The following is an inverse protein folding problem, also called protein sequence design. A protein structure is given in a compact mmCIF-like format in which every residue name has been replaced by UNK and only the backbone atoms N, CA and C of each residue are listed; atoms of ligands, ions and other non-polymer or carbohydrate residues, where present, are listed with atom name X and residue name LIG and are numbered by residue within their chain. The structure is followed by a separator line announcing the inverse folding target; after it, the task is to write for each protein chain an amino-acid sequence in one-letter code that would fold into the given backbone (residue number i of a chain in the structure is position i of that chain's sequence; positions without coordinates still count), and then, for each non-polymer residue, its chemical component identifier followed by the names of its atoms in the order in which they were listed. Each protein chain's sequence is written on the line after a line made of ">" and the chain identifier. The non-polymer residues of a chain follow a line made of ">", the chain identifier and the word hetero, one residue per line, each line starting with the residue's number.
data_IF_448027267409
#
_entry.id   IF_448027267409
#
_cell.length_a   1.000
_cell.length_b   1.000
_cell.length_c   1.000
_cell.angle_alpha   90.00
_cell.angle_beta   90.00
_cell.angle_gamma   90.00
#
_symmetry.space_group_name_H-M   'P 1'
#
loop_
_entity.id
_entity.type
_entity.pdbx_description
1 polymer ?
#
# COMPACT_ATOMS: atom_id res chain seq x y z
N UNK A 1 -18.94 4.53 2.33
CA UNK A 1 -18.12 5.79 2.43
C UNK A 1 -16.66 5.69 2.66
N UNK A 2 -16.19 5.21 3.50
CA UNK A 2 -14.49 5.12 3.25
C UNK A 2 -13.61 4.81 2.31
N UNK A 3 -14.63 3.00 1.66
CA UNK A 3 -13.51 2.81 0.32
C UNK A 3 -13.80 3.39 -0.96
N UNK A 4 -14.82 4.20 -1.10
CA UNK A 4 -15.51 4.94 -1.97
C UNK A 4 -13.77 6.12 -1.98
N UNK A 5 -13.84 6.95 -1.11
CA UNK A 5 -12.75 7.80 -0.70
C UNK A 5 -11.71 7.46 -0.64
N UNK A 6 -11.36 6.18 -0.02
CA UNK A 6 -9.97 5.19 -0.33
C UNK A 6 -9.37 5.29 -2.21
N UNK A 7 -10.78 5.08 -2.74
CA UNK A 7 -10.67 4.29 -4.12
C UNK A 7 -10.35 5.66 -4.56
N UNK A 8 -11.04 6.73 -4.56
CA UNK A 8 -11.22 8.17 -5.49
C UNK A 8 -9.49 8.45 -5.05
N UNK A 9 -9.04 8.23 -4.13
CA UNK A 9 -7.95 9.14 -3.57
C UNK A 9 -6.63 8.63 -4.16
N UNK A 10 -6.71 7.16 -4.26
CA UNK A 10 -5.54 6.34 -5.47
C UNK A 10 -5.90 6.57 -6.67
N UNK A 11 -6.70 6.66 -7.31
CA UNK A 11 -6.93 7.05 -8.65
C UNK A 11 -6.69 8.51 -9.37
N UNK A 12 -7.23 9.44 -8.68
CA UNK A 12 -6.69 10.59 -8.31
C UNK A 12 -4.89 10.99 -8.62
N UNK A 13 -4.10 9.77 -7.66
CA UNK A 13 -2.67 9.81 -7.77
C UNK A 13 -2.12 9.37 -9.47
N UNK A 14 -2.70 8.43 -9.75
CA UNK A 14 -2.44 8.10 -10.68
C UNK A 14 -2.67 8.69 -11.93
N UNK A 15 -4.27 9.21 -11.41
CA UNK A 15 -4.28 9.85 -12.76
C UNK A 15 -3.57 11.21 -13.23
N UNK A 16 -3.14 11.87 -11.61
CA UNK A 16 -1.59 13.00 -12.03
C UNK A 16 -0.54 12.63 -12.48
N UNK A 17 0.05 11.55 -12.37
CA UNK A 17 1.14 10.73 -12.83
C UNK A 17 0.72 10.68 -14.47
N UNK A 18 -0.37 10.41 -14.68
CA UNK A 18 -0.54 9.97 -15.92
C UNK A 18 -0.82 11.05 -16.74
N UNK A 19 -1.47 12.14 -16.01
CA UNK A 19 -1.50 13.86 -16.78
C UNK A 19 -0.13 14.35 -17.27
N UNK A 20 0.19 13.85 -15.74
CA UNK A 20 1.96 14.84 -15.98
C UNK A 20 2.89 14.49 -17.56
N UNK A 21 2.82 13.00 -16.46
CA UNK A 21 3.54 12.43 -17.60
C UNK A 21 3.18 12.27 -19.76
N UNK A 22 2.00 12.55 -19.70
CA UNK A 22 1.65 12.14 -21.00
C UNK A 22 1.01 13.95 -21.51
N UNK A 23 1.02 15.12 -20.51
CA UNK A 23 -0.03 16.21 -20.64
C UNK A 23 -0.89 16.73 -21.38
N UNK A 24 -1.90 15.88 -20.72
CA UNK A 24 -3.45 15.41 -20.50
C UNK A 24 -4.36 16.73 -19.67
N UNK A 25 -5.11 16.77 -20.40
CA UNK A 25 -6.05 17.38 -19.00
C UNK A 25 -6.45 16.67 -18.05
N UNK A 26 -6.64 17.23 -16.78
CA UNK A 26 -7.64 16.12 -15.58
C UNK A 26 -8.76 15.49 -15.89
N UNK A 27 -9.49 15.77 -16.92
CA UNK A 27 -10.49 15.20 -16.98
C UNK A 27 -9.95 14.03 -17.76
N UNK A 28 -9.42 13.40 -19.22
CA UNK A 28 -8.73 12.48 -20.04
C UNK A 28 -8.14 11.93 -19.35
N UNK A 29 -7.17 12.13 -18.29
CA UNK A 29 -6.44 11.60 -17.71
C UNK A 29 -7.35 11.14 -16.69
N UNK A 30 -8.26 11.22 -15.96
CA UNK A 30 -8.96 10.18 -14.53
C UNK A 30 -9.98 9.75 -15.56
N UNK A 31 -10.44 9.82 -16.70
CA UNK A 31 -11.14 9.00 -17.74
C UNK A 31 -10.68 7.89 -18.27
N UNK A 32 -9.05 8.34 -18.50
CA UNK A 32 -8.55 7.06 -19.09
C UNK A 32 -7.82 5.69 -17.98
N UNK A 33 -7.31 6.40 -16.91
CA UNK A 33 -7.33 5.59 -16.22
C UNK A 33 -8.41 4.74 -15.43
N UNK A 34 -9.53 5.60 -14.89
CA UNK A 34 -10.85 5.08 -14.70
C UNK A 34 -11.48 3.92 -15.52
N UNK A 35 -11.55 4.27 -16.76
CA UNK A 35 -11.99 3.26 -18.11
C UNK A 35 -11.02 1.71 -17.68
N UNK A 36 -9.55 2.14 -17.97
CA UNK A 36 -8.58 0.81 -17.84
C UNK A 36 -8.82 0.19 -16.55
N UNK A 37 -8.82 0.80 -15.60
CA UNK A 37 -9.20 -0.19 -13.96
C UNK A 37 -9.95 -0.57 -14.36
N UNK A 38 -11.51 -0.21 -14.64
CA UNK A 38 -12.78 -0.77 -14.55
C UNK A 38 -12.57 -1.79 -15.64
N UNK A 39 -12.10 -1.98 -16.64
CA UNK A 39 -12.18 -3.05 -17.85
C UNK A 39 -11.33 -4.32 -17.25
N UNK A 40 -10.62 -3.84 -16.48
CA UNK A 40 -9.16 -4.51 -16.19
C UNK A 40 -10.10 -5.46 -14.69
N UNK A 41 -10.43 -4.64 -13.68
CA UNK A 41 -11.01 -5.28 -12.69
C UNK A 41 -12.51 -6.02 -13.30
N UNK A 42 -13.36 -5.53 -13.63
CA UNK A 42 -14.06 -7.01 -14.63
C UNK A 42 -13.61 -7.92 -14.68
N UNK A 43 -12.89 -7.85 -15.95
CA UNK A 43 -12.07 -8.81 -16.41
C UNK A 43 -11.43 -9.97 -15.70
N UNK A 44 -11.12 -9.48 -14.31
CA UNK A 44 -10.18 -10.17 -13.33
C UNK A 44 -10.97 -10.65 -12.57
N UNK A 45 -12.11 -9.89 -11.81
CA UNK A 45 -12.42 -10.26 -10.44
C UNK A 45 -13.94 -10.33 -10.46
N UNK A 46 -14.60 -10.54 -11.21
CA UNK A 46 -15.92 -10.95 -11.99
C UNK A 46 -16.24 -12.39 -11.84
N UNK A 47 -15.52 -13.19 -11.87
CA UNK A 47 -15.24 -14.40 -11.57
C UNK A 47 -16.09 -15.02 -10.64
N UNK A 48 -16.11 -16.28 -10.55
CA UNK A 48 -16.57 -17.11 -8.70
C UNK A 48 -15.55 -16.76 -8.24
N UNK A 49 -14.47 -16.98 -8.97
CA UNK A 49 -13.14 -16.92 -8.15
C UNK A 49 -12.53 -15.65 -7.81
N UNK A 50 -13.18 -14.71 -8.60
CA UNK A 50 -12.41 -13.30 -8.17
C UNK A 50 -12.08 -12.19 -6.84
N UNK A 51 -12.64 -13.33 -5.66
CA UNK A 51 -12.61 -12.63 -4.66
C UNK A 51 -10.90 -13.51 -4.31
N UNK A 52 -10.78 -14.48 -4.83
CA UNK A 52 -8.95 -15.00 -4.14
C UNK A 52 -8.21 -14.52 -5.10
N UNK A 53 -8.74 -14.51 -6.17
CA UNK A 53 -7.73 -13.76 -7.09
C UNK A 53 -7.51 -12.19 -6.95
N UNK A 54 -7.99 -11.50 -5.96
CA UNK A 54 -8.27 -10.10 -5.97
C UNK A 54 -7.67 -10.51 -4.21
N UNK A 55 -7.50 -11.28 -3.27
CA UNK A 55 -6.94 -11.94 -1.94
C UNK A 55 -5.09 -11.84 -2.78
N UNK A 56 -4.85 -12.88 -3.85
CA UNK A 56 -3.53 -13.22 -4.51
C UNK A 56 -2.82 -12.04 -4.69
N UNK A 57 -3.35 -11.17 -5.86
CA UNK A 57 -2.79 -10.22 -6.30
C UNK A 57 -2.45 -8.91 -5.20
N UNK A 58 -3.44 -8.71 -4.38
CA UNK A 58 -3.26 -7.62 -3.12
C UNK A 58 -2.10 -8.25 -1.94
N UNK A 59 -1.69 -9.35 -2.30
CA UNK A 59 -1.08 -9.83 -1.25
C UNK A 59 0.49 -9.52 -2.25
N UNK A 60 0.92 -10.32 -3.41
CA UNK A 60 1.79 -9.50 -3.73
C UNK A 60 2.02 -8.27 -3.90
N UNK A 61 1.21 -7.41 -4.84
CA UNK A 61 1.22 -6.48 -5.03
C UNK A 61 2.12 -5.09 -3.91
N UNK A 62 1.00 -5.53 -2.08
CA UNK A 62 1.76 -4.76 -1.19
C UNK A 62 2.76 -4.92 -0.66
N UNK A 63 3.16 -7.14 -0.62
CA UNK A 63 4.56 -7.60 0.01
C UNK A 63 5.48 -7.70 -1.04
N UNK A 64 5.39 -7.44 -1.98
CA UNK A 64 6.81 -7.85 -2.81
C UNK A 64 7.07 -6.17 -3.83
N UNK A 65 6.19 -5.38 -4.06
CA UNK A 65 5.75 -4.86 -5.07
C UNK A 65 5.95 -3.19 -4.75
N UNK A 66 5.23 -2.52 -3.56
CA UNK A 66 5.28 -1.99 -2.89
C UNK A 66 6.49 -1.45 -1.75
N UNK A 67 7.09 -3.06 -1.33
CA UNK A 67 8.56 -3.40 -0.51
C UNK A 67 9.44 -2.83 -1.70
N UNK A 68 9.15 -3.46 -2.99
CA UNK A 68 10.19 -3.80 -4.02
C UNK A 68 10.45 -1.95 -4.19
N UNK A 69 9.56 -0.90 -4.27
CA UNK A 69 9.49 -0.02 -5.16
C UNK A 69 9.86 1.03 -4.14
N UNK A 70 9.75 0.56 -2.79
CA UNK A 70 10.57 1.58 -1.65
C UNK A 70 11.72 1.30 -1.54
N UNK A 71 12.39 0.22 -1.33
CA UNK A 71 13.64 -0.14 -1.85
C UNK A 71 14.19 0.61 -3.43
N UNK A 72 13.98 0.81 -4.01
CA UNK A 72 14.52 1.12 -5.27
C UNK A 72 14.16 2.48 -5.43
N UNK A 73 13.48 3.37 -5.07
CA UNK A 73 13.30 4.63 -4.55
C UNK A 73 14.28 4.73 -3.93
N UNK A 74 14.61 4.17 -2.62
CA UNK A 74 15.55 4.75 -1.77
C UNK A 74 17.08 4.36 -2.21
N UNK A 75 17.14 3.56 -3.01
CA UNK A 75 18.61 3.47 -3.24
C UNK A 75 19.06 4.46 -4.64
N UNK A 76 18.20 4.29 -5.60
CA UNK A 76 17.86 5.69 -6.30
C UNK A 76 18.24 6.72 -6.40
N UNK A 77 17.68 7.19 -4.77
CA UNK A 77 17.76 8.60 -4.67
C UNK A 77 18.64 9.09 -3.69
N UNK A 78 19.17 8.12 -2.81
CA UNK A 78 20.69 8.16 -1.80
C UNK A 78 21.60 7.65 -2.02
N UNK A 79 21.63 6.98 -3.30
CA UNK A 79 23.01 6.25 -3.55
C UNK A 79 23.36 6.12 -4.83
N UNK A 80 22.67 6.45 -5.70
CA UNK A 80 22.85 6.46 -7.75
C UNK A 80 22.46 8.51 -7.49
N UNK A 81 21.38 8.52 -7.30
CA UNK A 81 21.57 10.19 -7.52
C UNK A 81 22.29 11.19 -6.25
N UNK A 82 22.51 10.27 -5.37
CA UNK A 82 23.47 10.95 -4.25
C UNK A 82 22.99 12.26 -3.46
N UNK A 83 21.81 12.57 -3.97
CA UNK A 83 20.42 13.60 -3.26
C UNK A 83 20.49 13.69 -1.85
N UNK A 84 21.02 12.85 -1.14
CA UNK A 84 20.80 12.70 0.28
C UNK A 84 21.22 13.89 0.92
N UNK A 85 22.17 14.85 1.13
CA UNK A 85 22.68 16.21 1.54
C UNK A 85 21.51 17.33 1.08
N UNK A 86 21.03 17.02 0.12
CA UNK A 86 19.71 18.10 -0.27
C UNK A 86 18.55 17.41 0.17
N UNK A 87 18.19 16.44 0.31
CA UNK A 87 16.80 16.14 1.00
C UNK A 87 16.90 16.66 2.47
N UNK A 88 18.46 16.46 2.81
CA UNK A 88 18.30 16.91 4.24
C UNK A 88 18.41 18.49 4.70
N UNK A 89 18.30 18.70 3.49
CA UNK A 89 18.62 20.41 3.85
C UNK A 89 17.46 20.81 3.49
N UNK A 90 16.86 20.54 2.30
CA UNK A 90 15.07 20.69 2.61
C UNK A 90 14.32 20.15 3.87
N UNK A 91 14.62 19.00 4.39
CA UNK A 91 13.70 18.62 5.68
C UNK A 91 14.31 19.27 6.58
N UNK A 92 15.36 20.11 7.06
CA UNK A 92 15.93 20.34 7.79
C UNK A 92 15.39 22.12 8.19
N UNK A 93 15.15 22.59 6.59
CA UNK A 93 14.86 23.85 6.23
C UNK A 93 13.26 23.80 6.98
N UNK A 94 12.33 23.09 7.17
CA UNK A 94 10.87 22.93 7.23
C UNK A 94 10.71 22.22 8.65
N UNK A 95 11.65 21.15 9.17
CA UNK A 95 11.19 20.86 10.12
C UNK A 95 12.00 21.66 11.57
N UNK A 96 11.09 21.30 12.46
CA UNK A 96 11.36 22.11 14.20
C UNK A 96 12.51 21.38 14.76
N UNK A 97 12.77 19.59 14.31
CA UNK A 97 13.81 18.98 15.02
C UNK A 97 14.99 19.38 13.86
N UNK A 98 16.38 19.08 14.14
CA UNK A 98 17.06 19.04 13.12
C UNK A 98 17.21 17.05 12.50
N UNK A 99 17.18 17.54 11.29
CA UNK A 99 17.39 16.01 10.53
C UNK A 99 18.62 15.87 10.76
N UNK A 100 19.55 14.91 11.41
CA UNK A 100 20.61 14.81 11.53
C UNK A 100 21.22 14.14 10.62
N UNK A 101 22.77 13.55 10.73
CA UNK A 101 23.35 12.26 9.57
C UNK A 101 22.71 11.09 9.92
N UNK A 102 22.44 11.21 11.23
CA UNK A 102 21.86 9.60 11.94
C UNK A 102 20.47 9.39 11.43
N UNK A 103 19.63 10.10 10.89
CA UNK A 103 18.99 10.10 10.17
C UNK A 103 18.69 9.59 8.68
N UNK A 104 19.85 10.07 7.65
CA UNK A 104 20.54 9.95 6.89
C UNK A 104 20.44 8.48 6.61
N UNK A 105 21.60 7.85 8.01
CA UNK A 105 22.22 6.42 7.60
C UNK A 105 20.92 5.63 8.24
N UNK A 106 19.73 6.02 8.92
CA UNK A 106 19.06 5.16 9.01
C UNK A 106 17.92 4.79 7.79
N UNK A 107 17.92 6.16 6.83
CA UNK A 107 16.41 6.40 5.79
C UNK A 107 17.68 5.42 4.81
N UNK A 108 18.91 5.57 4.61
CA UNK A 108 19.85 4.94 3.84
C UNK A 108 20.09 3.71 3.79
N UNK A 109 20.90 3.66 4.91
CA UNK A 109 21.01 1.78 5.16
C UNK A 109 20.38 0.65 5.44
N UNK A 110 19.50 1.41 7.09
CA UNK A 110 18.87 0.59 7.79
C UNK A 110 17.61 0.25 7.47
N UNK A 111 16.70 1.24 6.54
CA UNK A 111 15.70 1.01 6.31
C UNK A 111 15.77 0.29 5.16
N UNK A 112 16.39 -0.17 3.73
CA UNK A 112 16.91 -0.59 2.86
C UNK A 112 16.99 -2.37 2.80
N UNK A 113 18.00 -2.31 3.94
CA UNK A 113 18.43 -3.53 4.53
C UNK A 113 17.49 -4.13 5.52
N UNK A 114 16.54 -3.99 6.24
CA UNK A 114 15.53 -4.32 6.93
C UNK A 114 14.00 -4.92 5.87
N UNK A 115 13.77 -3.56 4.67
CA UNK A 115 13.29 -4.40 3.72
C UNK A 115 13.37 -5.44 3.11
N UNK A 116 15.08 -5.12 2.41
CA UNK A 116 15.58 -6.31 2.03
C UNK A 116 15.64 -7.94 2.31
N UNK A 117 15.62 -7.37 3.69
CA UNK A 117 15.41 -8.94 4.20
C UNK A 117 14.02 -9.32 4.24
N UNK A 118 12.93 -8.65 4.49
CA UNK A 118 11.65 -8.86 4.61
C UNK A 118 11.26 -9.19 3.44
N UNK A 119 11.72 -8.78 2.43
CA UNK A 119 10.96 -8.95 0.65
C UNK A 119 11.91 -10.31 0.41
N UNK A 120 13.01 -10.53 0.75
CA UNK A 120 13.39 -11.72 0.77
C UNK A 120 13.00 -12.98 1.56
N UNK A 121 12.96 -12.80 2.34
CA UNK A 121 12.48 -13.54 3.42
C UNK A 121 10.86 -14.09 3.17
N UNK A 122 10.03 -12.97 2.77
CA UNK A 122 8.62 -13.68 1.76
C UNK A 122 8.67 -14.20 0.86
N UNK A 123 9.65 -13.35 -0.23
CA UNK A 123 9.91 -14.36 -1.37
C UNK A 123 9.65 -15.82 -1.37
N UNK A 124 10.91 -16.34 -0.34
CA UNK A 124 11.51 -17.63 -0.15
C UNK A 124 9.89 -18.35 0.62
N UNK A 125 9.42 -17.62 1.64
CA UNK A 125 8.15 -18.23 1.73
C UNK A 125 7.01 -18.40 0.44
N UNK A 126 6.84 -17.35 0.14
CA UNK A 126 6.03 -17.89 -1.03
C UNK A 126 6.25 -18.45 -2.37
N UNK A 127 7.66 -19.13 -2.37
CA UNK A 127 8.00 -20.11 -3.30
C UNK A 127 7.88 -21.64 -2.31
N UNK A 128 8.38 -21.40 -1.15
CA UNK A 128 8.60 -23.02 -0.72
C UNK A 128 7.48 -23.55 0.06
N UNK A 129 6.69 -22.46 0.05
CA UNK A 129 5.13 -22.73 1.04
C UNK A 129 4.01 -22.87 0.35
N UNK A 130 3.63 -21.77 -0.66
CA UNK A 130 2.94 -21.43 -1.90
C UNK A 130 2.13 -20.14 -0.45
N UNK A 131 1.13 -19.98 -0.72
CA UNK A 131 0.04 -19.18 -0.30
C UNK A 131 -1.72 -19.30 -0.51
N UNK A 132 -1.98 -19.64 0.93
CA UNK A 132 -3.54 -20.27 0.65
C UNK A 132 -3.81 -21.32 0.44
N UNK A 133 -2.89 -22.22 0.11
CA UNK A 133 -3.29 -23.59 -0.62
C UNK A 133 -4.11 -23.46 -1.74
N UNK A 134 -3.54 -22.34 -2.72
CA UNK A 134 -3.88 -22.40 -3.91
C UNK A 134 -2.83 -23.43 -4.85
N UNK A 135 -3.46 -23.77 -6.05
CA UNK A 135 -2.79 -24.34 -7.00
C UNK A 135 -1.72 -23.66 -7.45
N UNK A 136 0.03 -24.58 -7.45
CA UNK A 136 0.40 -23.26 -7.99
C UNK A 136 0.42 -22.51 -9.34
N UNK A 137 -0.50 -23.20 -10.27
CA UNK A 137 -0.68 -22.27 -11.54
C UNK A 137 -1.30 -21.15 -11.09
N UNK A 138 -2.01 -20.98 -10.22
CA UNK A 138 -2.70 -19.98 -10.13
C UNK A 138 -2.24 -18.99 -9.56
N UNK A 139 -1.05 -19.24 -8.42
CA UNK A 139 0.32 -18.25 -8.08
C UNK A 139 0.86 -17.61 -9.10
N UNK A 140 0.89 -18.54 -9.88
CA UNK A 140 2.13 -18.13 -11.00
C UNK A 140 1.20 -17.27 -11.96
N UNK A 141 -0.05 -17.24 -12.00
CA UNK A 141 -0.62 -16.25 -12.37
C UNK A 141 -0.91 -14.84 -11.96
N UNK A 142 -1.96 -15.11 -11.11
CA UNK A 142 -2.40 -13.36 -10.34
C UNK A 142 -1.19 -13.15 -9.26
N UNK A 143 -0.59 -14.44 -8.79
CA UNK A 143 0.53 -13.61 -8.06
C UNK A 143 1.87 -13.47 -8.84
N UNK A 144 2.90 -13.87 -9.60
CA UNK A 144 4.08 -13.52 -10.29
C UNK A 144 3.88 -13.04 -11.13
N UNK A 145 2.33 -13.01 -11.63
CA UNK A 145 1.72 -12.33 -13.04
C UNK A 145 1.86 -10.77 -12.84
N UNK A 146 1.56 -10.44 -11.30
CA UNK A 146 0.96 -9.33 -10.81
C UNK A 146 2.49 -8.52 -11.31
N UNK A 147 3.26 -9.16 -10.63
CA UNK A 147 4.85 -8.73 -10.14
C UNK A 147 5.35 -8.77 -11.45
N UNK A 148 5.49 -9.64 -12.25
CA UNK A 148 5.58 -9.12 -14.04
C UNK A 148 5.36 -8.09 -14.60
N UNK A 149 3.32 -7.91 -14.72
CA UNK A 149 2.75 -6.82 -15.09
C UNK A 149 3.44 -5.34 -14.49
N UNK A 150 3.30 -5.03 -12.97
CA UNK A 150 4.12 -4.04 -12.34
C UNK A 150 5.85 -3.79 -13.03
N UNK A 151 6.70 -4.58 -13.20
CA UNK A 151 7.76 -4.63 -13.10
C UNK A 151 8.17 -4.35 -15.16
N UNK A 152 6.83 -4.52 -16.20
CA UNK A 152 6.90 -4.28 -17.58
C UNK A 152 6.64 -3.00 -17.24
N UNK A 153 5.36 -3.30 -16.72
CA UNK A 153 4.66 -1.51 -16.25
C UNK A 153 5.49 -0.48 -16.33
N UNK A 154 5.87 -0.34 -15.07
CA UNK A 154 7.44 0.59 -14.59
C UNK A 154 8.60 0.82 -15.44
N UNK A 155 8.99 -0.47 -16.34
CA UNK A 155 9.79 0.06 -17.10
C UNK A 155 9.27 0.48 -19.08
N UNK A 156 8.09 -0.17 -19.16
CA UNK A 156 7.50 0.90 -20.30
C UNK A 156 7.87 2.25 -20.10
N UNK A 157 6.79 2.54 -19.37
CA UNK A 157 5.98 4.03 -18.07
C UNK A 157 7.55 4.56 -18.14
N UNK A 158 8.61 4.39 -17.69
CA UNK A 158 9.74 4.75 -17.43
C UNK A 158 10.73 5.15 -19.14
N UNK A 159 10.95 4.35 -19.93
CA UNK A 159 10.93 4.58 -21.65
C UNK A 159 10.20 5.80 -22.44
N UNK A 160 8.96 5.72 -22.05
CA UNK A 160 7.87 6.57 -22.66
C UNK A 160 8.30 7.97 -21.97
N UNK A 161 9.05 8.82 -23.06
CA UNK A 161 9.52 10.45 -22.86
C UNK A 161 8.14 11.04 -22.57
N UNK A 162 8.26 11.97 -21.22
CA UNK A 162 7.93 13.06 -20.75
C UNK A 162 7.26 14.19 -22.07
N UNK A 163 6.19 14.47 -21.75
CA UNK A 163 5.90 15.37 -22.37
C UNK A 163 5.43 16.81 -21.79
N UNK A 164 5.78 16.80 -20.39
CA UNK A 164 6.25 18.23 -19.91
C UNK A 164 7.33 18.21 -19.51
N UNK A 165 8.59 18.93 -19.51
CA UNK A 165 9.85 19.40 -19.13
C UNK A 165 9.51 19.78 -17.65
N UNK A 166 10.56 19.12 -17.10
CA UNK A 166 10.64 19.15 -15.57
C UNK A 166 10.36 20.72 -14.87
N UNK A 167 11.51 21.65 -16.21
CA UNK A 167 11.21 22.89 -15.90
C UNK A 167 9.88 24.02 -15.76
N UNK A 168 9.33 23.19 -16.28
CA UNK A 168 8.06 23.87 -16.17
C UNK A 168 7.08 23.74 -15.16
N UNK A 169 7.84 23.39 -13.98
CA UNK A 169 6.85 23.29 -12.64
C UNK A 169 7.16 24.56 -12.15
N UNK A 170 6.08 25.23 -12.13
CA UNK A 170 5.84 26.33 -11.28
C UNK A 170 6.50 26.09 -9.59
N UNK A 171 7.36 26.69 -9.13
CA UNK A 171 7.90 26.63 -7.89
C UNK A 171 6.70 26.93 -6.66
N UNK A 172 6.92 25.47 -5.80
CA UNK A 172 5.59 25.73 -5.18
C UNK A 172 5.15 26.85 -4.68
N UNK A 173 4.18 26.93 -4.23
CA UNK A 173 3.26 28.46 -3.63
C UNK A 173 4.47 28.28 -2.20
N UNK A 174 5.09 29.52 -2.44
CA UNK A 174 5.56 30.04 -0.33
C UNK A 174 4.34 29.36 0.28
N UNK A 175 4.34 28.25 0.85
CA UNK A 175 3.07 28.26 1.81
C UNK A 175 3.39 28.48 2.71
N UNK A 176 2.66 29.97 3.77
CA UNK A 176 2.87 30.46 5.30
C UNK A 176 3.33 29.18 5.81
N UNK A 177 4.25 29.63 6.98
CA UNK A 177 4.74 28.58 7.73
C UNK A 177 3.31 28.04 7.97
N UNK A 178 3.19 26.85 8.09
CA UNK A 178 2.15 25.92 9.06
C UNK A 178 2.34 26.63 10.33
N UNK A 179 1.63 26.86 10.91
CA UNK A 179 1.15 27.64 12.47
C UNK A 179 1.82 26.35 13.84
N UNK A 180 2.87 25.88 13.67
CA UNK A 180 3.26 24.98 13.51
C UNK A 180 2.97 24.55 15.07
N UNK A 181 2.20 24.85 16.16
CA UNK A 181 1.30 24.66 17.04
C UNK A 181 0.16 23.93 16.68
N UNK A 182 -0.94 24.41 15.33
CA UNK A 182 -1.81 23.54 15.10
C UNK A 182 -1.39 22.51 14.78
N UNK A 183 -0.54 22.24 13.78
CA UNK A 183 -0.19 21.17 12.90
C UNK A 183 0.25 20.19 14.13
N UNK A 184 0.86 20.39 15.16
CA UNK A 184 1.28 19.84 16.26
C UNK A 184 -0.10 18.95 17.34
N UNK A 185 -0.84 20.37 17.54
CA UNK A 185 -2.41 19.90 18.20
C UNK A 185 -3.03 18.48 17.43
N UNK A 186 -3.28 18.90 15.77
CA UNK A 186 -3.50 17.68 14.89
C UNK A 186 -3.20 16.69 14.94
N UNK A 187 -1.80 16.30 15.02
CA UNK A 187 -1.49 15.65 14.94
C UNK A 187 -1.25 14.41 16.43
N UNK A 188 -1.08 15.35 17.57
CA UNK A 188 -1.47 14.86 18.65
C UNK A 188 -3.13 13.84 18.65
N UNK A 189 -3.65 15.21 18.54
CA UNK A 189 -5.21 14.51 18.65
C UNK A 189 -5.67 13.45 17.71
N UNK A 190 -4.61 13.14 16.54
CA UNK A 190 -5.16 11.96 15.81
C UNK A 190 -4.55 10.49 16.17
N UNK A 191 -3.13 10.62 16.79
CA UNK A 191 -2.45 9.65 17.73
C UNK A 191 -3.20 9.29 18.96
N UNK A 192 -4.65 10.23 19.66
CA UNK A 192 -4.68 9.73 20.86
C UNK A 192 -6.10 9.32 20.24
N UNK A 193 -7.21 9.44 18.89
CA UNK A 193 -7.77 9.42 18.37
C UNK A 193 -7.90 7.94 18.19
N UNK A 194 -6.82 7.76 17.07
CA UNK A 194 -6.34 6.07 16.79
C UNK A 194 -6.09 4.94 17.81
N UNK A 195 -5.37 5.67 18.85
CA UNK A 195 -4.24 4.44 20.06
C UNK A 195 -5.51 4.87 20.84
N UNK A 196 -6.34 5.55 21.36
CA UNK A 196 -6.94 5.40 22.61
C UNK A 196 -8.32 4.43 21.83
N UNK A 197 -8.87 5.06 20.86
CA UNK A 197 -9.88 3.92 20.10
C UNK A 197 -9.11 2.71 20.05
N UNK A 198 -7.89 2.25 19.74
CA UNK A 198 -7.42 0.75 19.75
C UNK A 198 -7.02 0.61 21.58
N UNK A 199 -6.83 1.69 22.21
CA UNK A 199 -6.66 0.98 23.51
C UNK A 199 -8.43 0.46 24.33
N UNK A 200 -9.06 1.59 24.22
CA UNK A 200 -10.31 1.70 24.12
C UNK A 200 -11.26 -0.02 23.93
N UNK A 201 -10.86 0.06 22.91
CA UNK A 201 -11.48 -1.44 22.11
C UNK A 201 -10.84 -2.66 22.97
N UNK A 202 -9.46 -2.54 23.30
CA UNK A 202 -8.61 -3.56 23.80
C UNK A 202 -9.56 -4.18 25.17
N UNK A 203 -8.91 -3.13 25.91
CA UNK A 203 -9.53 -2.68 27.41
C UNK A 203 -11.39 -3.34 26.91
N UNK A 204 -11.98 -3.30 26.67
CA UNK A 204 -13.73 -3.20 26.35
C UNK A 204 -13.40 -4.46 25.97
N UNK A 205 -12.65 -5.46 24.94
CA UNK A 205 -12.88 -6.86 24.64
C UNK A 205 -12.59 -7.57 25.93
N UNK A 206 -11.27 -7.07 26.40
CA UNK A 206 -10.98 -7.46 27.80
C UNK A 206 -12.04 -7.56 29.02
N UNK A 207 -12.79 -6.69 29.39
CA UNK A 207 -13.58 -6.41 30.31
C UNK A 207 -15.26 -7.76 29.99
N UNK A 208 -14.97 -8.17 28.66
CA UNK A 208 -16.50 -8.69 27.99
C UNK A 208 -16.24 -9.98 28.61
N UNK A 209 -17.30 -10.88 29.64
CA UNK A 209 -16.86 -11.88 29.78
C UNK A 209 -16.79 -12.95 28.58
N UNK A 210 -16.26 -13.81 28.32
CA UNK A 210 -15.72 -14.56 27.53
C UNK A 210 -17.52 -15.64 27.87
N UNK A 211 -17.93 -15.67 26.44
CA UNK A 211 -19.08 -16.75 26.52
C UNK A 211 -18.35 -18.04 26.75
N UNK A 212 -19.45 -19.11 27.76
CA UNK A 212 -18.39 -20.12 28.32
C UNK A 212 -19.07 -21.20 27.23
N UNK A 213 -19.81 -20.97 26.23
CA UNK A 213 -20.56 -21.90 24.98
C UNK A 213 -20.95 -21.01 24.26
N UNK A 214 -20.45 -20.66 22.75
CA UNK A 214 -21.06 -20.15 21.58
C UNK A 214 -22.75 -20.54 21.53
N UNK A 215 -23.33 -19.84 21.02
CA UNK A 215 -24.77 -21.03 20.52
C UNK A 215 -24.46 -21.49 19.14
N UNK A 216 -24.90 -23.01 19.25
CA UNK A 216 -25.21 -23.29 18.34
C UNK A 216 -25.03 -23.06 17.02
N UNK A 217 -24.61 -23.21 15.36
CA UNK A 217 -24.42 -22.72 14.26
C UNK A 217 -23.47 -21.69 14.01
N UNK A 218 -22.25 -21.51 15.11
CA UNK A 218 -21.10 -20.51 14.57
C UNK A 218 -20.17 -21.37 13.62
N UNK A 219 -19.45 -20.28 13.13
CA UNK A 219 -18.20 -20.80 11.90
C UNK A 219 -17.50 -22.35 13.09
N UNK A 220 -17.22 -21.88 13.86
CA UNK A 220 -16.51 -22.75 14.64
C UNK A 220 -17.50 -24.21 15.36
N UNK A 221 -18.73 -24.57 14.72
CA UNK A 221 -18.98 -25.54 15.10
C UNK A 221 -18.61 -27.07 14.77
N UNK A 222 -17.83 -27.48 15.60
CA UNK A 222 -17.09 -28.78 14.60
C UNK A 222 -18.17 -29.44 14.46
N UNK A 223 -19.16 -29.71 14.87
CA UNK A 223 -20.57 -30.96 14.38
C UNK A 223 -21.12 -30.33 13.40
N UNK A 224 -20.92 -29.51 12.85
CA UNK A 224 -21.98 -29.16 11.28
C UNK A 224 -20.24 -29.37 10.42
N UNK A 225 -19.45 -29.33 10.50
CA UNK A 225 -17.80 -29.62 10.15
C UNK A 225 -17.77 -31.19 9.87
N UNK A 226 -18.43 -32.12 11.15
CA UNK A 226 -18.45 -33.42 10.86
C UNK A 226 -19.36 -33.93 10.48
N UNK A 227 -20.88 -32.78 9.53
CA UNK A 227 -21.31 -33.41 8.86
C UNK A 227 -22.86 -34.54 9.63
N UNK A 228 -22.80 -34.00 11.09
CA UNK A 228 -23.84 -35.12 12.07
C UNK A 228 -25.40 -33.43 11.89
N UNK A 229 -25.87 -34.00 11.52
CA UNK A 229 -27.58 -33.32 11.46
C UNK A 229 -28.15 -33.72 12.17
N UNK A 230 -28.38 -33.12 13.13
CA UNK A 230 -29.79 -33.55 14.50
C UNK A 230 -30.59 -33.18 13.66
N UNK A 231 -31.57 -34.38 13.58
CA UNK A 231 -32.69 -34.31 13.14
C UNK A 231 -33.58 -33.62 14.04
N UNK A 232 -34.22 -32.61 15.01
CA UNK A 232 -34.96 -31.96 15.94
C UNK A 232 -35.79 -32.68 15.67
N UNK A 233 -36.50 -33.84 16.53
CA UNK A 233 -37.40 -34.58 16.81
C UNK A 233 -38.58 -33.73 17.52
#
# INVERSE_FOLDING_TARGET
>A
LAGFTSLVSVLQVVSAAVQEKFGLSTRRAALSVGIVSAILSMLIFSTTTGLLALDVVDQWANNIGIVASAILTTVLVLWVARKGPELRYHLDSLSTFRVGRVWLLLVSVLAPLVLGYMLISRIVVLITEGYGGMPPWYLLVFGWGTVLVLVVGAVVLSVLRWKRSPDEFTAWPEYPPASAPLAIAFLVLSILIVWGGLTASILFLRHRPELAEYPPGGVDDDREAAGIIEHDT
#
